data_IF_072746124905
#
_entry.id   IF_072746124905
#
_cell.length_a   1.000
_cell.length_b   1.000
_cell.length_c   1.000
_cell.angle_alpha   90.00
_cell.angle_beta   90.00
_cell.angle_gamma   90.00
#
_symmetry.space_group_name_H-M   'P 1'
#
loop_
_entity.id
_entity.type
_entity.pdbx_description
1 polymer ?
#
# COMPACT_ATOMS: atom_id res chain seq x y z
N UNK A 1 4.26 -10.81 13.41
CA UNK A 1 2.86 -10.84 13.90
C UNK A 1 2.07 -9.81 12.90
N UNK A 2 1.44 -10.33 12.24
CA UNK A 2 0.52 -8.75 10.90
C UNK A 2 0.06 -8.07 11.74
N UNK A 3 0.37 -6.33 10.74
CA UNK A 3 -0.18 -4.99 10.87
C UNK A 3 -0.81 -5.26 10.05
N UNK A 4 -2.03 -4.86 10.20
CA UNK A 4 -3.19 -4.05 8.91
C UNK A 4 -3.11 -2.38 9.04
N UNK A 5 -2.81 -1.90 8.25
CA UNK A 5 -3.13 -0.22 8.41
C UNK A 5 -4.10 0.05 8.24
N UNK A 6 -5.02 0.82 8.48
CA UNK A 6 -6.80 1.22 8.32
C UNK A 6 -6.45 3.06 7.62
N UNK A 7 -6.84 3.10 6.50
CA UNK A 7 -6.65 5.18 6.70
C UNK A 7 -8.13 5.47 5.92
N UNK A 8 -8.69 6.86 5.68
CA UNK A 8 -9.40 7.03 5.29
C UNK A 8 -10.95 7.66 6.60
N UNK A 9 -11.61 8.62 5.78
CA UNK A 9 -12.61 8.80 7.12
C UNK A 9 -13.45 7.98 8.53
N UNK A 10 -13.69 6.83 7.40
CA UNK A 10 -14.30 5.37 7.98
C UNK A 10 -13.05 4.35 8.74
N UNK A 11 -11.99 4.67 8.70
CA UNK A 11 -10.98 3.52 8.73
C UNK A 11 -11.21 3.12 10.60
N UNK A 12 -11.17 3.90 11.66
CA UNK A 12 -11.46 3.30 12.83
C UNK A 12 -12.92 2.67 12.85
N UNK A 13 -14.00 2.78 11.99
CA UNK A 13 -14.93 1.87 12.24
C UNK A 13 -14.89 0.89 11.47
N UNK A 14 -14.29 0.79 10.39
CA UNK A 14 -14.29 -0.53 9.48
C UNK A 14 -12.72 -1.12 9.98
N UNK A 15 -11.93 -0.65 11.01
CA UNK A 15 -11.60 -1.62 11.66
C UNK A 15 -11.42 -2.33 12.74
N UNK A 16 -12.76 -1.66 13.64
CA UNK A 16 -13.58 -1.99 14.85
C UNK A 16 -14.81 -3.29 14.01
N UNK A 17 -15.41 -3.03 13.02
CA UNK A 17 -16.27 -3.75 12.48
C UNK A 17 -15.17 -5.41 12.11
N UNK A 18 -14.41 -5.54 11.78
CA UNK A 18 -13.14 -6.29 11.55
C UNK A 18 -12.50 -6.97 12.44
N UNK A 19 -12.63 -6.26 13.51
CA UNK A 19 -11.60 -6.63 14.89
C UNK A 19 -12.16 -8.42 15.04
N UNK A 20 -11.42 -9.10 15.20
CA UNK A 20 -11.71 -10.19 16.36
C UNK A 20 -11.49 -10.29 17.40
N UNK A 21 -11.96 -11.67 18.33
CA UNK A 21 -11.35 -12.30 19.24
C UNK A 21 -9.69 -12.23 19.18
N UNK A 22 -8.52 -11.64 20.22
CA UNK A 22 -7.42 -11.10 19.93
C UNK A 22 -6.49 -10.52 19.11
N UNK A 23 -7.39 -9.58 18.20
CA UNK A 23 -6.84 -8.32 17.21
C UNK A 23 -6.90 -7.41 18.59
N UNK A 24 -6.18 -6.77 18.39
CA UNK A 24 -5.39 -5.95 19.14
C UNK A 24 -5.55 -3.88 17.63
N UNK A 25 -6.24 -2.90 18.19
CA UNK A 25 -6.50 -1.85 17.42
C UNK A 25 -4.99 -0.88 17.94
N UNK A 26 -4.38 -0.23 17.62
CA UNK A 26 -3.44 0.66 17.77
C UNK A 26 -3.83 2.02 17.01
N UNK A 27 -4.61 2.79 17.86
CA UNK A 27 -5.24 4.13 17.40
C UNK A 27 -4.90 5.58 18.53
N UNK A 28 -4.75 6.69 17.70
CA UNK A 28 -4.54 7.79 18.32
C UNK A 28 -5.58 8.38 18.93
N UNK A 29 -7.00 7.73 18.98
CA UNK A 29 -8.43 8.62 18.78
C UNK A 29 -9.15 7.35 19.24
N UNK A 30 -8.60 6.06 20.07
CA UNK A 30 -9.23 4.84 20.56
C UNK A 30 -8.72 4.26 21.88
N UNK A 31 -9.35 4.31 22.74
CA UNK A 31 -9.64 3.83 24.16
C UNK A 31 -10.44 2.60 24.68
N UNK A 32 -10.50 1.83 23.44
CA UNK A 32 -11.85 0.74 23.36
C UNK A 32 -10.54 -0.36 24.46
N UNK A 33 -11.74 -1.79 24.91
CA UNK A 33 -11.00 -2.89 24.94
C UNK A 33 -10.43 -3.51 24.05
N UNK A 34 -9.02 -3.88 23.92
CA UNK A 34 -8.18 -4.52 23.15
C UNK A 34 -7.75 -3.45 21.79
N UNK A 35 -7.18 -2.27 22.78
CA UNK A 35 -6.63 -1.33 22.42
C UNK A 35 -5.10 -1.01 22.75
N UNK A 36 -4.40 0.19 22.00
CA UNK A 36 -3.10 1.00 22.44
C UNK A 36 -3.24 2.16 21.78
N UNK A 37 -3.25 3.07 22.80
CA UNK A 37 -3.50 4.45 22.51
C UNK A 37 -1.95 4.94 21.77
N UNK A 38 -1.83 5.64 20.71
CA UNK A 38 -0.72 6.40 20.05
C UNK A 38 -0.71 7.72 20.39
N UNK A 39 0.19 7.94 21.24
CA UNK A 39 0.38 9.55 21.64
C UNK A 39 0.96 10.53 20.66
N UNK A 40 0.31 11.11 20.14
CA UNK A 40 1.21 11.73 19.07
C UNK A 40 2.27 12.54 19.48
N UNK A 41 3.58 12.36 18.41
CA UNK A 41 4.88 13.21 18.89
C UNK A 41 4.85 14.60 18.01
N UNK A 42 3.97 15.84 18.04
CA UNK A 42 3.85 17.17 17.62
C UNK A 42 5.49 17.41 17.66
N UNK A 43 6.63 16.93 18.40
CA UNK A 43 8.10 17.52 17.83
C UNK A 43 8.23 16.81 16.84
N UNK A 44 8.02 15.48 16.62
CA UNK A 44 8.74 14.80 15.48
C UNK A 44 7.92 15.29 14.05
N UNK A 45 6.90 15.56 14.18
CA UNK A 45 6.03 16.23 12.76
C UNK A 45 6.66 17.58 12.10
N UNK A 46 7.49 18.42 13.33
CA UNK A 46 7.50 19.60 12.78
C UNK A 46 9.22 19.69 12.04
N UNK A 47 10.13 18.40 12.15
CA UNK A 47 11.24 18.20 12.58
C UNK A 47 12.11 17.76 11.50
N UNK A 48 11.10 16.79 10.78
CA UNK A 48 12.12 15.58 9.96
C UNK A 48 12.31 15.98 8.08
N UNK A 49 12.59 15.70 7.47
CA UNK A 49 12.57 15.59 6.40
C UNK A 49 11.27 14.54 5.95
N UNK A 50 10.17 14.39 5.15
CA UNK A 50 9.29 13.32 5.03
C UNK A 50 9.59 12.37 4.47
N UNK A 51 10.70 12.39 3.39
CA UNK A 51 11.64 11.15 3.32
C UNK A 51 12.41 10.55 3.89
N UNK A 52 12.58 10.85 5.21
CA UNK A 52 13.87 9.82 5.51
C UNK A 52 12.81 9.63 7.39
N UNK A 53 11.36 10.29 7.47
CA UNK A 53 10.63 10.28 9.11
C UNK A 53 10.69 9.63 9.60
N UNK A 54 11.07 8.40 10.50
CA UNK A 54 10.65 7.15 11.00
C UNK A 54 9.51 8.19 12.59
N UNK A 55 8.62 7.44 12.33
CA UNK A 55 7.67 8.24 13.60
C UNK A 55 7.54 7.25 14.59
N UNK A 56 8.24 7.83 15.83
CA UNK A 56 8.51 7.03 17.53
C UNK A 56 7.66 6.96 17.84
N UNK A 57 6.67 7.69 17.39
CA UNK A 57 5.17 7.73 18.17
C UNK A 57 4.68 6.45 18.16
N UNK A 58 4.66 6.14 16.56
CA UNK A 58 3.98 4.59 15.96
C UNK A 58 5.00 4.02 16.43
N UNK A 59 6.26 3.46 16.36
CA UNK A 59 7.40 2.65 16.88
C UNK A 59 6.82 2.32 18.25
N UNK A 60 6.62 3.30 19.17
CA UNK A 60 6.35 2.65 20.84
C UNK A 60 4.98 2.68 20.45
N UNK A 61 3.96 2.66 19.74
CA UNK A 61 2.62 2.42 20.02
C UNK A 61 2.37 0.75 19.80
N UNK A 62 3.27 0.64 18.45
CA UNK A 62 3.03 -1.28 17.82
C UNK A 62 3.97 -2.13 18.63
N UNK A 63 5.02 -1.29 19.33
CA UNK A 63 5.85 -2.17 20.21
C UNK A 63 5.04 -2.49 21.71
N UNK A 64 4.54 -1.67 22.40
CA UNK A 64 3.41 -2.30 23.10
C UNK A 64 2.69 -2.79 22.97
N UNK A 65 1.72 -2.56 22.22
CA UNK A 65 0.75 -3.62 21.72
C UNK A 65 1.63 -5.12 21.70
N UNK A 66 2.52 -5.30 21.01
CA UNK A 66 3.41 -6.39 20.24
C UNK A 66 3.89 -7.06 21.86
N UNK A 67 4.30 -6.32 22.70
CA UNK A 67 5.07 -7.04 24.06
C UNK A 67 3.80 -7.30 24.78
N UNK A 68 2.42 -7.31 24.97
CA UNK A 68 1.92 -7.60 25.92
C UNK A 68 1.89 -9.05 26.26
N UNK A 69 1.95 -8.97 27.47
CA UNK A 69 1.45 -10.58 28.26
C UNK A 69 1.01 -11.68 27.23
N UNK A 70 -0.59 -10.93 26.67
CA UNK A 70 -1.32 -12.09 25.65
C UNK A 70 -0.90 -11.25 24.64
N UNK A 71 -0.13 -11.79 23.82
CA UNK A 71 0.27 -11.65 22.59
C UNK A 71 -0.84 -11.37 21.41
N UNK A 72 -1.24 -10.61 20.78
CA UNK A 72 -2.29 -10.32 20.12
C UNK A 72 -1.65 -11.24 18.87
N UNK A 73 -3.05 -11.54 17.99
CA UNK A 73 -3.06 -12.78 17.00
C UNK A 73 -2.37 -11.73 15.50
N UNK A 74 -3.06 -10.26 15.44
CA UNK A 74 -2.75 -9.56 14.23
C UNK A 74 -2.97 -8.05 15.33
N UNK A 75 -2.29 -6.59 14.50
CA UNK A 75 -2.69 -5.44 14.94
C UNK A 75 -3.29 -4.82 13.58
N UNK A 76 -4.22 -4.22 13.99
CA UNK A 76 -5.23 -2.79 13.20
C UNK A 76 -4.68 -1.75 13.50
N UNK A 77 -4.40 -1.06 12.92
CA UNK A 77 -3.63 0.32 12.69
C UNK A 77 -4.08 1.16 12.69
N UNK A 78 -5.23 2.35 12.89
CA UNK A 78 -5.90 3.08 12.65
C UNK A 78 -4.80 4.30 12.53
N UNK A 79 -4.75 4.91 11.03
CA UNK A 79 -4.46 6.04 10.75
C UNK A 79 -5.07 7.43 11.17
N UNK A 80 -4.46 8.40 11.72
CA UNK A 80 -5.34 9.86 11.57
C UNK A 80 -5.68 10.09 10.41
N UNK A 81 -6.79 10.67 10.25
CA UNK A 81 -6.74 11.73 8.69
C UNK A 81 -5.56 12.69 8.58
N UNK A 82 -4.76 13.04 9.29
CA UNK A 82 -3.23 14.10 8.95
C UNK A 82 -1.99 13.16 8.70
N UNK A 83 -2.29 11.89 8.84
CA UNK A 83 -1.36 10.74 8.65
C UNK A 83 -0.61 10.82 7.24
N UNK A 84 0.64 10.78 7.28
CA UNK A 84 1.34 10.35 6.00
C UNK A 84 1.28 8.78 5.84
N UNK A 85 0.38 7.85 5.09
CA UNK A 85 0.59 6.89 4.82
C UNK A 85 1.63 6.46 4.59
N UNK A 86 2.62 6.96 3.66
CA UNK A 86 3.85 6.70 3.07
C UNK A 86 4.59 6.75 3.98
N UNK A 87 4.89 7.98 4.74
CA UNK A 87 6.04 7.86 6.07
C UNK A 87 5.46 7.09 7.44
N UNK A 88 4.39 6.12 7.28
CA UNK A 88 3.40 5.22 8.26
C UNK A 88 4.27 3.83 7.60
N UNK A 89 3.99 3.60 6.54
CA UNK A 89 4.41 2.33 5.74
C UNK A 89 5.89 2.15 5.52
N UNK A 90 6.58 3.50 5.35
CA UNK A 90 7.84 3.37 5.56
C UNK A 90 8.81 2.94 6.59
N UNK A 91 8.16 3.69 8.13
CA UNK A 91 8.47 3.04 9.51
C UNK A 91 8.33 2.29 9.44
N UNK A 92 7.31 1.22 9.22
CA UNK A 92 6.63 0.04 9.54
C UNK A 92 7.84 -1.10 9.12
N UNK A 93 7.91 -0.50 7.57
CA UNK A 93 9.14 -1.22 6.84
C UNK A 93 10.42 -1.21 7.52
N UNK A 94 11.20 -0.22 7.21
CA UNK A 94 12.47 0.63 8.07
C UNK A 94 13.19 0.27 9.08
N UNK A 95 11.66 0.22 10.40
CA UNK A 95 12.66 -0.18 11.69
C UNK A 95 12.99 -1.35 12.02
N UNK A 96 13.39 -1.59 12.39
CA UNK A 96 14.77 -2.76 12.76
C UNK A 96 14.14 -3.77 13.95
N UNK A 97 13.77 -2.44 14.74
CA UNK A 97 12.94 -3.07 16.15
C UNK A 97 11.63 -3.41 15.79
N UNK A 98 10.85 -2.52 15.12
CA UNK A 98 9.90 -3.27 14.41
C UNK A 98 9.62 -4.58 13.88
N UNK A 99 10.66 -4.72 12.82
CA UNK A 99 10.57 -5.67 12.01
C UNK A 99 10.60 -7.41 12.97
N UNK A 100 11.19 -7.16 13.80
CA UNK A 100 11.25 -8.37 14.90
C UNK A 100 10.17 -8.81 15.45
N UNK A 101 8.85 -8.08 15.90
CA UNK A 101 7.93 -8.00 16.25
C UNK A 101 6.81 -8.36 15.29
N UNK A 102 6.63 -7.14 14.23
CA UNK A 102 5.58 -7.32 13.67
C UNK A 102 5.85 -7.40 11.83
N UNK A 103 5.02 -7.40 11.13
CA UNK A 103 5.21 -7.47 9.47
C UNK A 103 4.08 -6.20 8.40
N UNK A 104 4.06 -5.68 8.43
CA UNK A 104 3.31 -4.89 7.19
C UNK A 104 2.26 -5.93 6.39
N UNK A 105 0.81 -6.24 6.81
CA UNK A 105 0.32 -7.01 6.21
C UNK A 105 -0.24 -6.68 4.26
N UNK A 106 -0.96 -4.92 5.27
CA UNK A 106 -1.17 -4.67 3.96
C UNK A 106 -1.87 -2.89 4.54
N UNK A 107 -2.30 -2.06 3.52
CA UNK A 107 -3.01 -0.95 3.66
C UNK A 107 -4.49 -1.14 2.96
N UNK A 108 -5.25 -0.78 4.11
CA UNK A 108 -6.27 -0.77 3.93
C UNK A 108 -7.18 0.92 4.03
N UNK A 109 -7.31 1.24 2.85
CA UNK A 109 -8.45 2.48 2.51
C UNK A 109 -10.03 2.88 2.42
N UNK A 110 -10.28 3.13 3.75
CA UNK A 110 -12.11 3.55 3.91
C UNK A 110 -12.51 4.73 3.00
N UNK A 111 -13.32 4.27 2.00
CA UNK A 111 -14.02 5.30 1.46
C UNK A 111 -15.30 5.55 1.25
N UNK A 112 -15.90 6.43 2.00
CA UNK A 112 -16.89 6.92 1.82
C UNK A 112 -17.58 7.16 0.22
N UNK A 113 -18.49 6.33 0.18
CA UNK A 113 -18.41 6.25 -1.46
C UNK A 113 -19.42 7.40 -2.27
N UNK A 114 -20.49 7.30 -1.44
CA UNK A 114 -21.54 9.00 -1.88
C UNK A 114 -20.64 10.20 -1.81
N UNK A 115 -19.92 11.17 -0.84
CA UNK A 115 -18.93 11.72 -0.59
C UNK A 115 -17.77 11.89 -2.13
N UNK A 116 -17.10 10.54 -2.16
CA UNK A 116 -16.33 10.25 -3.17
C UNK A 116 -17.11 11.09 -4.34
N UNK A 117 -18.38 10.27 -5.02
CA UNK A 117 -18.95 9.90 -5.98
C UNK A 117 -19.31 11.74 -6.12
N UNK A 118 -19.66 12.29 -5.04
CA UNK A 118 -20.26 13.43 -5.33
C UNK A 118 -18.75 14.63 -5.88
N UNK A 119 -17.49 14.31 -4.91
CA UNK A 119 -16.49 15.21 -5.36
C UNK A 119 -16.15 14.89 -7.03
N UNK A 120 -16.27 13.69 -7.30
CA UNK A 120 -15.95 13.46 -9.03
C UNK A 120 -17.01 14.05 -9.77
N UNK A 121 -18.02 14.30 -9.64
CA UNK A 121 -19.32 14.85 -10.27
C UNK A 121 -18.75 16.46 -10.58
N UNK A 122 -18.20 17.13 -9.57
CA UNK A 122 -17.33 18.51 -9.74
C UNK A 122 -16.03 18.45 -10.62
N UNK A 123 -15.72 19.74 -11.18
CA UNK A 123 -14.51 19.68 -11.47
C UNK A 123 -13.27 19.58 -10.53
N UNK A 124 -13.37 19.03 -9.82
CA UNK A 124 -12.15 19.11 -8.88
C UNK A 124 -11.57 17.19 -8.20
N UNK A 125 -10.76 17.11 -7.51
CA UNK A 125 -10.32 15.98 -7.15
C UNK A 125 -10.62 15.42 -6.90
N UNK A 126 -10.26 13.69 -6.44
CA UNK A 126 -11.23 13.09 -5.18
C UNK A 126 -10.28 12.95 -3.80
N UNK A 127 -9.62 13.96 -3.90
CA UNK A 127 -9.24 14.32 -2.26
C UNK A 127 -8.36 15.31 -2.72
N UNK A 128 -7.66 15.82 -1.63
CA UNK A 128 -6.35 16.37 -1.07
C UNK A 128 -5.16 15.28 -1.88
N UNK A 129 -4.41 16.00 -2.07
CA UNK A 129 -2.70 15.69 -2.19
C UNK A 129 -2.35 13.90 -1.25
N UNK A 130 -2.41 14.01 -0.02
CA UNK A 130 -2.27 13.38 0.93
C UNK A 130 -3.23 12.26 0.99
N UNK A 131 -4.86 12.45 0.19
CA UNK A 131 -5.73 11.89 -0.03
C UNK A 131 -5.26 10.86 -0.93
N UNK A 132 -4.91 11.66 -2.15
CA UNK A 132 -4.93 10.59 -3.29
C UNK A 132 -3.26 9.35 -2.99
N UNK A 133 -2.15 10.07 -2.93
CA UNK A 133 -1.20 9.33 -2.21
C UNK A 133 -1.17 8.09 -1.30
N UNK A 134 -2.07 8.27 -0.13
CA UNK A 134 -2.77 7.38 0.73
C UNK A 134 -3.88 6.38 -0.50
N UNK A 135 -4.53 6.93 -1.28
CA UNK A 135 -5.18 5.81 -2.06
C UNK A 135 -3.91 5.07 -2.98
N UNK A 136 -2.93 6.16 -3.56
CA UNK A 136 -2.12 5.55 -4.69
C UNK A 136 -1.60 4.12 -3.57
N UNK A 137 -1.25 3.95 -2.49
CA UNK A 137 -0.23 3.20 -1.94
C UNK A 137 -1.39 2.29 -1.29
N UNK A 138 -2.61 2.35 -1.65
CA UNK A 138 -3.30 0.99 -1.01
C UNK A 138 -3.84 -0.39 -1.38
N UNK A 139 -3.49 -1.42 -0.98
CA UNK A 139 -4.02 -2.52 -1.29
C UNK A 139 -4.92 -2.82 -1.54
N UNK A 140 -6.18 -2.44 -0.63
CA UNK A 140 -7.57 -2.64 -0.61
C UNK A 140 -7.88 -0.81 -0.37
N UNK A 141 -9.28 -0.74 -1.28
CA UNK A 141 -10.05 -0.09 -1.20
C UNK A 141 -11.64 -0.32 -0.85
N UNK A 142 -12.03 0.26 0.38
CA UNK A 142 -13.09 -0.36 0.71
C UNK A 142 -14.53 1.14 0.59
N UNK A 143 -15.31 0.67 -0.14
CA UNK A 143 -16.21 1.41 -0.36
C UNK A 143 -17.75 1.48 0.45
N UNK A 144 -17.51 2.36 1.45
CA UNK A 144 -18.91 2.34 2.55
C UNK A 144 -19.69 2.90 1.82
N UNK A 145 -21.26 2.63 1.76
CA UNK A 145 -21.91 3.49 1.27
C UNK A 145 -22.49 3.32 0.32
N UNK A 146 -21.42 2.21 -0.74
CA UNK A 146 -21.86 2.21 -1.88
C UNK A 146 -23.43 1.58 -2.79
N UNK A 147 -23.95 0.93 -2.05
CA UNK A 147 -25.72 0.58 -2.03
C UNK A 147 -26.19 1.80 -2.50
N UNK A 148 -25.82 3.20 -2.26
CA UNK A 148 -26.58 4.40 -2.36
C UNK A 148 -26.63 4.97 -3.36
N UNK A 149 -25.66 4.50 -4.20
CA UNK A 149 -24.77 4.93 -5.17
C UNK A 149 -25.80 4.70 -6.52
N UNK A 150 -25.97 5.44 -7.74
CA UNK A 150 -26.86 4.64 -8.82
C UNK A 150 -25.75 3.73 -9.33
N UNK A 151 -26.26 2.67 -10.69
CA UNK A 151 -24.85 2.22 -11.22
C UNK A 151 -24.23 2.90 -12.03
N UNK A 152 -24.01 4.12 -12.44
CA UNK A 152 -23.23 4.88 -13.03
C UNK A 152 -22.64 5.74 -12.69
N UNK A 153 -23.08 6.10 -11.23
CA UNK A 153 -22.45 6.88 -10.07
C UNK A 153 -21.68 5.73 -9.90
N UNK A 154 -21.74 4.51 -9.45
CA UNK A 154 -20.20 3.78 -9.03
C UNK A 154 -19.98 3.18 -9.83
N UNK A 155 -19.96 3.07 -11.28
CA UNK A 155 -18.95 2.83 -12.57
C UNK A 155 -18.33 3.90 -12.30
N UNK A 156 -18.53 5.16 -12.68
CA UNK A 156 -17.95 6.26 -12.79
C UNK A 156 -16.76 6.62 -11.04
N UNK A 157 -17.28 6.10 -9.98
CA UNK A 157 -16.18 5.91 -9.33
C UNK A 157 -15.22 5.15 -9.22
N UNK A 158 -15.41 3.49 -9.48
CA UNK A 158 -14.43 3.05 -9.60
C UNK A 158 -13.54 3.06 -10.96
N UNK A 159 -13.84 3.37 -11.99
CA UNK A 159 -12.64 3.96 -12.98
C UNK A 159 -11.98 5.27 -12.65
N UNK A 160 -12.52 6.51 -11.37
CA UNK A 160 -11.69 7.42 -11.46
C UNK A 160 -10.88 6.67 -9.86
N UNK A 161 -10.85 5.72 -9.54
CA UNK A 161 -10.49 5.18 -8.36
C UNK A 161 -8.90 4.07 -8.88
N UNK A 162 -9.45 3.61 -9.65
CA UNK A 162 -8.36 2.82 -10.62
C UNK A 162 -7.60 3.57 -11.19
N UNK A 163 -7.78 4.63 -11.86
CA UNK A 163 -7.42 5.67 -12.39
C UNK A 163 -5.97 6.18 -11.39
N UNK A 164 -6.66 6.44 -10.17
CA UNK A 164 -5.28 6.78 -9.14
C UNK A 164 -4.29 5.40 -8.64
N UNK A 165 -5.12 4.23 -8.21
CA UNK A 165 -4.59 3.02 -8.21
C UNK A 165 -4.82 2.25 -9.19
N UNK A 166 -4.15 1.32 -9.54
CA UNK A 166 -4.22 0.34 -10.62
C UNK A 166 -4.15 -0.98 -9.86
N UNK A 167 -2.99 -0.93 -8.79
CA UNK A 167 -2.86 -2.57 -8.34
C UNK A 167 -3.99 -2.50 -6.96
N UNK A 168 -4.23 -1.57 -6.32
CA UNK A 168 -5.28 -2.22 -5.10
C UNK A 168 -6.20 -3.06 -5.68
N UNK A 169 -7.28 -3.66 -4.78
CA UNK A 169 -8.38 -3.84 -4.75
C UNK A 169 -9.16 -3.14 -4.44
N UNK A 170 -10.42 -2.73 -5.49
CA UNK A 170 -11.75 -2.10 -4.96
C UNK A 170 -12.74 -3.20 -4.69
N UNK A 171 -13.53 -2.75 -3.24
CA UNK A 171 -14.29 -3.89 -2.33
C UNK A 171 -15.16 -3.25 -2.15
N UNK A 172 -16.56 -3.27 -3.23
CA UNK A 172 -17.64 -2.99 -2.02
C UNK A 172 -18.51 -3.89 -1.29
N UNK A 173 -18.51 -3.81 -0.44
CA UNK A 173 -19.53 -4.86 0.75
C UNK A 173 -20.73 -4.86 -0.12
N UNK A 174 -21.10 -6.23 -0.40
CA UNK A 174 -22.44 -6.48 -0.92
C UNK A 174 -23.26 -5.86 0.20
N UNK A 175 -24.71 -5.01 0.05
CA UNK A 175 -25.86 -4.59 0.97
C UNK A 175 -25.95 -6.21 1.42
N UNK A 176 -25.78 -7.07 2.35
CA UNK A 176 -25.92 -8.49 2.26
C UNK A 176 -27.62 -7.89 2.48
N UNK A 177 -28.87 -8.93 2.84
CA UNK A 177 -29.58 -9.12 2.75
C UNK A 177 -30.07 -8.45 3.97
N UNK A 178 -29.35 -8.97 5.03
CA UNK A 178 -28.97 -8.78 6.32
C UNK A 178 -28.29 -7.23 7.04
N UNK A 179 -28.23 -6.41 6.16
CA UNK A 179 -27.72 -5.02 6.62
C UNK A 179 -26.48 -5.37 7.46
N UNK A 180 -25.47 -6.35 7.01
CA UNK A 180 -24.39 -6.65 7.64
C UNK A 180 -23.28 -5.88 6.55
N UNK A 181 -23.04 -5.05 6.40
CA UNK A 181 -21.99 -4.18 5.38
C UNK A 181 -20.85 -4.65 5.66
N UNK A 182 -20.20 -6.09 6.44
CA UNK A 182 -19.40 -6.65 6.08
C UNK A 182 -18.24 -7.16 4.79
N UNK A 183 -17.02 -5.79 4.71
CA UNK A 183 -16.27 -6.74 3.88
C UNK A 183 -15.85 -7.77 4.00
N UNK A 184 -15.55 -8.89 3.31
CA UNK A 184 -14.96 -10.26 3.31
C UNK A 184 -13.70 -9.86 4.31
N UNK A 185 -13.75 -11.05 5.11
CA UNK A 185 -12.40 -10.36 5.86
C UNK A 185 -11.67 -11.24 5.19
N UNK A 186 -11.11 -12.15 4.33
CA UNK A 186 -10.58 -12.72 3.61
C UNK A 186 -9.87 -11.50 2.24
N UNK A 187 -10.70 -10.17 1.40
CA UNK A 187 -10.32 -9.36 0.82
C UNK A 187 -9.78 -8.07 1.55
N UNK A 188 -9.12 -7.99 2.33
CA UNK A 188 -8.83 -7.20 3.61
C UNK A 188 -7.96 -7.27 4.78
N UNK A 189 -7.90 -8.70 5.02
CA UNK A 189 -7.20 -8.76 5.73
C UNK A 189 -6.16 -10.07 5.72
N UNK A 190 -5.30 -10.16 6.06
CA UNK A 190 -4.28 -11.21 5.00
C UNK A 190 -3.63 -11.27 3.61
N UNK A 191 -3.74 -9.94 3.81
CA UNK A 191 -3.34 -9.27 2.00
C UNK A 191 -1.70 -9.35 1.68
N UNK A 192 -1.19 -9.79 2.39
CA UNK A 192 0.57 -10.23 2.48
C UNK A 192 1.04 -9.17 1.53
N UNK A 193 0.75 -8.12 1.13
CA UNK A 193 0.83 -7.28 0.09
C UNK A 193 2.34 -6.78 -0.18
N UNK A 194 3.09 -6.84 0.84
CA UNK A 194 4.07 -6.23 1.21
C UNK A 194 5.27 -7.37 1.32
N UNK A 195 5.23 -9.20 0.75
CA UNK A 195 5.68 -9.77 0.77
C UNK A 195 5.50 -11.15 -0.09
N UNK A 196 4.45 -10.61 -1.07
CA UNK A 196 4.20 -11.72 -2.24
C UNK A 196 4.50 -10.83 -3.06
N UNK A 197 4.30 -11.79 -4.42
CA UNK A 197 4.18 -10.76 -5.95
C UNK A 197 3.45 -10.04 -6.02
N UNK A 198 3.60 -9.00 -6.82
CA UNK A 198 2.32 -7.80 -6.97
C UNK A 198 1.50 -8.82 -8.13
N UNK A 199 0.05 -8.41 -7.43
CA UNK A 199 -1.18 -8.93 -8.11
C UNK A 199 -1.42 -7.77 -9.11
N UNK A 200 -0.94 -7.69 -10.45
CA UNK A 200 -2.06 -6.31 -11.36
C UNK A 200 -2.75 -7.44 -12.29
N UNK A 201 -3.88 -6.62 -11.89
CA UNK A 201 -5.06 -6.94 -13.29
C UNK A 201 -4.48 -6.65 -14.44
N UNK A 202 -4.71 -7.81 -15.29
CA UNK A 202 -4.10 -7.70 -16.82
C UNK A 202 -3.92 -7.56 -17.69
N UNK A 203 -4.48 -6.13 -17.40
CA UNK A 203 -4.61 -5.24 -18.63
C UNK A 203 -3.84 -4.73 -19.13
N UNK A 204 -3.19 -4.82 -19.84
CA UNK A 204 -2.47 -4.16 -20.67
C UNK A 204 -1.30 -3.31 -20.10
N UNK A 205 -0.10 -2.79 -20.40
CA UNK A 205 0.81 -1.81 -20.01
C UNK A 205 0.13 -0.91 -20.19
N UNK A 206 -0.01 -0.25 -18.96
CA UNK A 206 -0.64 1.43 -18.60
C UNK A 206 0.29 2.24 -18.12
N UNK A 207 0.94 3.31 -18.80
CA UNK A 207 1.29 4.20 -18.16
C UNK A 207 0.19 5.65 -18.08
N UNK A 208 -0.35 5.36 -17.19
CA UNK A 208 -1.53 6.44 -16.59
C UNK A 208 -0.45 7.40 -16.52
N UNK A 209 0.26 8.57 -17.76
CA UNK A 209 0.47 10.01 -17.72
C UNK A 209 -0.52 10.24 -17.60
N UNK A 210 -0.69 11.56 -16.74
CA UNK A 210 -1.53 12.74 -16.73
C UNK A 210 -1.55 14.23 -16.74
N UNK A 211 -1.60 14.89 -17.47
CA UNK A 211 -1.29 16.20 -17.65
C UNK A 211 -1.22 17.21 -15.86
N UNK A 212 -1.74 16.45 -15.14
CA UNK A 212 -1.97 16.89 -13.70
C UNK A 212 -0.70 16.62 -12.40
N UNK A 213 -0.10 17.78 -12.01
CA UNK A 213 1.04 17.31 -11.14
C UNK A 213 0.71 16.73 -9.78
N UNK A 214 -0.40 16.52 -9.14
CA UNK A 214 -0.99 16.33 -8.11
C UNK A 214 -1.60 14.72 -8.14
N UNK A 215 -1.83 13.98 -9.25
CA UNK A 215 -1.98 13.23 -9.17
C UNK A 215 -0.82 12.14 -9.11
N UNK A 216 -0.78 11.23 -8.75
CA UNK A 216 0.25 10.17 -8.78
C UNK A 216 0.50 9.17 -10.45
N UNK A 217 1.56 9.28 -10.98
CA UNK A 217 1.98 8.24 -12.01
C UNK A 217 1.57 6.83 -11.43
N UNK A 218 1.33 5.98 -12.20
CA UNK A 218 1.58 4.50 -12.01
C UNK A 218 2.58 3.85 -13.44
N UNK A 219 3.46 3.28 -13.11
CA UNK A 219 4.62 2.64 -14.33
C UNK A 219 4.48 1.26 -13.76
N UNK A 220 4.08 0.87 -15.01
CA UNK A 220 4.21 -0.68 -14.89
C UNK A 220 5.59 -0.68 -15.92
N UNK A 221 6.70 -2.02 -15.52
CA UNK A 221 7.71 -2.12 -16.23
C UNK A 221 7.47 -3.63 -16.29
N UNK A 222 7.85 -4.50 -17.59
CA UNK A 222 7.77 -5.51 -17.84
C UNK A 222 9.20 -6.10 -18.61
N UNK A 223 10.00 -7.68 -18.20
CA UNK A 223 10.40 -8.08 -18.97
C UNK A 223 10.87 -9.46 -19.19
N UNK A 224 10.61 -9.52 -20.26
CA UNK A 224 10.46 -11.35 -20.38
C UNK A 224 11.83 -12.16 -20.48
N UNK A 225 12.63 -11.63 -20.52
CA UNK A 225 14.09 -12.11 -19.88
C UNK A 225 14.71 -12.54 -18.16
N UNK A 226 15.59 -13.36 -18.23
CA UNK A 226 16.15 -12.96 -16.82
C UNK A 226 16.30 -11.48 -16.69
N UNK A 227 17.18 -11.22 -15.38
CA UNK A 227 18.15 -10.33 -15.12
C UNK A 227 18.99 -10.17 -14.45
N UNK A 228 20.02 -10.10 -14.97
CA UNK A 228 21.57 -9.81 -14.21
C UNK A 228 21.19 -9.23 -12.82
N UNK A 229 21.87 -10.06 -12.05
CA UNK A 229 21.74 -9.96 -10.40
C UNK A 229 22.41 -8.73 -10.03
N UNK A 230 23.84 -8.27 -10.59
CA UNK A 230 24.36 -6.77 -10.03
C UNK A 230 23.08 -5.81 -10.93
N UNK A 231 23.40 -5.54 -12.29
CA UNK A 231 22.40 -4.78 -12.92
C UNK A 231 20.89 -4.57 -12.33
N UNK A 232 20.40 -5.37 -11.85
CA UNK A 232 19.04 -5.28 -11.03
C UNK A 232 19.00 -4.61 -9.30
N UNK A 233 20.13 -4.85 -8.96
CA UNK A 233 20.17 -4.15 -7.80
C UNK A 233 20.97 -2.68 -7.54
N UNK A 234 21.97 -2.79 -8.69
CA UNK A 234 21.99 -1.18 -8.54
C UNK A 234 20.80 -0.21 -9.34
N UNK A 235 20.29 -0.68 -10.05
CA UNK A 235 18.71 -0.32 -10.78
C UNK A 235 17.80 0.23 -9.83
N UNK A 236 17.76 -0.82 -8.46
CA UNK A 236 17.02 -1.03 -7.53
C UNK A 236 17.32 0.33 -6.53
N UNK A 237 18.31 0.64 -6.28
CA UNK A 237 19.45 1.43 -5.55
C UNK A 237 19.03 2.61 -6.27
N UNK A 238 19.42 2.69 -7.43
CA UNK A 238 19.08 3.85 -8.32
C UNK A 238 17.82 4.44 -7.91
N UNK A 239 17.02 3.95 -8.16
CA UNK A 239 15.52 4.14 -8.49
C UNK A 239 15.54 4.59 -6.59
N UNK A 240 15.61 4.05 -5.73
CA UNK A 240 14.87 4.56 -4.02
C UNK A 240 15.86 5.88 -4.02
N UNK A 241 16.88 5.97 -4.54
CA UNK A 241 18.01 6.86 -3.88
C UNK A 241 17.63 7.96 -4.54
N UNK A 242 17.42 8.10 -6.01
CA UNK A 242 17.07 9.33 -6.85
C UNK A 242 15.68 9.80 -6.78
N UNK A 243 14.35 8.83 -6.83
CA UNK A 243 13.29 9.17 -6.56
C UNK A 243 12.50 9.26 -4.72
N UNK A 244 13.88 8.77 -3.78
CA UNK A 244 13.27 8.72 -2.91
C UNK A 244 11.98 10.04 -2.05
N UNK A 245 12.04 11.32 -2.66
CA UNK A 245 10.75 12.12 -2.14
C UNK A 245 9.64 11.76 -2.84
N UNK A 246 9.72 11.14 -4.05
CA UNK A 246 8.56 11.54 -5.41
C UNK A 246 7.98 9.92 -5.40
N UNK A 247 8.89 8.77 -4.75
CA UNK A 247 8.24 7.22 -4.75
C UNK A 247 7.45 7.14 -3.57
N UNK A 248 6.22 6.70 -3.67
CA UNK A 248 4.91 6.38 -2.96
C UNK A 248 5.23 4.89 -2.49
N UNK A 249 5.10 3.91 -3.53
CA UNK A 249 5.21 2.45 -3.82
C UNK A 249 6.25 1.59 -4.98
N UNK A 250 6.76 1.25 -4.19
CA UNK A 250 7.13 0.24 -5.34
C UNK A 250 6.94 -1.30 -5.31
N UNK A 251 6.56 -2.20 -5.90
CA UNK A 251 6.55 -3.70 -5.69
C UNK A 251 6.87 -4.33 -7.20
N UNK A 252 7.72 -5.14 -7.06
CA UNK A 252 8.39 -6.17 -8.19
C UNK A 252 8.20 -7.65 -7.79
N UNK A 253 8.19 -8.20 -8.92
CA UNK A 253 8.76 -9.87 -8.88
C UNK A 253 9.68 -10.11 -9.97
N UNK A 254 10.97 -10.44 -9.61
CA UNK A 254 12.04 -10.44 -10.64
C UNK A 254 12.17 -11.83 -10.82
N UNK A 255 12.77 -12.50 -11.88
CA UNK A 255 13.10 -13.72 -12.77
C UNK A 255 14.96 -13.26 -12.42
N UNK A 256 15.55 -13.64 -11.48
CA UNK A 256 16.70 -13.31 -11.51
C UNK A 256 17.59 -14.85 -12.01
N UNK A 257 18.89 -14.22 -12.79
CA UNK A 257 19.81 -15.15 -13.15
C UNK A 257 20.60 -15.83 -12.11
N UNK A 258 20.38 -17.42 -11.81
CA UNK A 258 20.85 -18.04 -11.15
C UNK A 258 20.08 -18.33 -9.32
N UNK A 259 19.00 -17.59 -10.00
CA UNK A 259 18.16 -17.44 -8.31
C UNK A 259 16.77 -18.94 -9.18
N UNK A 260 16.81 -19.89 -7.60
CA UNK A 260 15.91 -20.83 -7.82
C UNK A 260 14.21 -20.37 -8.16
N UNK A 261 14.03 -19.19 -7.29
CA UNK A 261 13.21 -18.50 -7.03
C UNK A 261 12.68 -17.21 -7.45
N UNK A 262 11.44 -16.86 -7.85
CA UNK A 262 11.70 -15.41 -7.99
C UNK A 262 11.94 -14.69 -6.52
N UNK A 263 12.47 -13.48 -7.44
CA UNK A 263 12.60 -12.38 -6.02
C UNK A 263 11.55 -11.37 -5.73
N UNK A 264 11.18 -11.33 -5.28
CA UNK A 264 10.17 -10.24 -4.84
C UNK A 264 10.60 -9.29 -3.91
N UNK A 265 10.47 -8.08 -4.61
CA UNK A 265 11.00 -6.60 -4.39
C UNK A 265 10.22 -5.64 -3.59
N UNK A 266 10.07 -4.65 -2.75
CA UNK A 266 9.07 -3.79 -2.33
C UNK A 266 9.78 -2.80 -1.85
N UNK A 267 9.17 -1.53 -2.27
CA UNK A 267 9.97 0.23 -1.89
C UNK A 267 8.92 0.85 -1.64
N UNK A 268 9.45 1.52 -0.73
CA UNK A 268 8.63 3.24 0.17
C UNK A 268 9.80 4.26 0.01
N UNK A 269 9.45 5.21 -0.83
CA UNK A 269 10.25 6.47 -0.60
C UNK A 269 11.73 6.02 -0.26
N UNK A 270 12.66 6.01 0.36
CA UNK A 270 14.21 5.87 0.16
C UNK A 270 14.49 4.43 0.83
N UNK A 271 13.80 3.77 1.05
CA UNK A 271 13.61 1.96 1.17
C UNK A 271 13.25 1.01 0.12
N UNK A 272 14.28 0.36 0.04
CA UNK A 272 13.53 -0.94 -0.65
C UNK A 272 13.93 -2.44 0.13
N UNK A 273 13.26 -3.12 -0.07
CA UNK A 273 14.11 -4.80 0.21
C UNK A 273 13.51 -5.72 -0.57
N UNK A 274 14.57 -7.06 -0.85
CA UNK A 274 14.03 -7.97 -1.37
C UNK A 274 14.07 -9.19 -1.13
N UNK A 275 13.40 -10.02 -1.25
CA UNK A 275 13.52 -11.77 -0.49
C UNK A 275 12.84 -12.61 -1.55
N UNK A 276 12.93 -14.04 -1.50
CA UNK A 276 13.02 -14.96 -2.21
C UNK A 276 11.70 -14.92 -2.14
N UNK A 277 10.46 -15.38 -3.20
CA UNK A 277 9.32 -16.32 -3.26
C UNK A 277 9.47 -17.47 -3.00
N UNK A 278 8.98 -18.00 -1.56
CA UNK A 278 8.18 -19.39 -1.72
C UNK A 278 7.95 -20.22 -3.27
N UNK A 279 8.46 -21.27 -3.98
CA UNK A 279 8.06 -21.25 -5.32
C UNK A 279 6.93 -21.68 -5.45
N UNK A 280 5.54 -20.88 -5.55
CA UNK A 280 4.41 -21.61 -6.23
C UNK A 280 4.36 -21.95 -8.03
N UNK A 281 4.59 -23.42 -8.09
CA UNK A 281 4.75 -23.77 -9.07
C UNK A 281 3.55 -23.59 -10.37
N UNK A 282 2.68 -23.26 -10.20
CA UNK A 282 1.60 -23.17 -11.11
C UNK A 282 0.89 -21.61 -11.49
N UNK A 283 1.72 -20.56 -11.19
CA UNK A 283 1.19 -19.58 -11.70
C UNK A 283 1.86 -18.49 -12.54
N UNK A 284 3.39 -18.56 -12.55
CA UNK A 284 4.03 -17.82 -13.57
C UNK A 284 4.89 -18.41 -13.88
N UNK A 285 5.19 -17.99 -15.89
CA UNK A 285 6.48 -18.24 -16.36
C UNK A 285 7.52 -17.71 -15.70
N UNK A 286 8.66 -18.78 -15.55
CA UNK A 286 9.82 -18.76 -14.67
C UNK A 286 10.61 -17.34 -15.25
N UNK A 287 10.39 -16.93 -16.27
CA UNK A 287 11.19 -16.14 -17.05
C UNK A 287 10.63 -14.69 -17.19
N UNK A 288 9.56 -14.05 -16.64
CA UNK A 288 9.01 -12.77 -16.64
C UNK A 288 9.56 -12.25 -15.23
N UNK A 289 9.55 -10.48 -15.79
CA UNK A 289 9.82 -9.75 -14.48
C UNK A 289 8.64 -9.13 -14.48
N UNK A 290 8.65 -8.03 -13.53
CA UNK A 290 7.50 -7.55 -13.31
C UNK A 290 7.86 -6.31 -12.29
N UNK A 291 7.86 -5.26 -12.81
CA UNK A 291 7.95 -4.08 -11.32
C UNK A 291 6.85 -3.14 -11.79
N UNK A 292 6.33 -2.29 -10.29
CA UNK A 292 4.82 -1.65 -10.94
C UNK A 292 6.04 -0.23 -9.84
N UNK A 293 5.53 1.05 -10.32
CA UNK A 293 6.11 1.95 -9.48
C UNK A 293 5.23 3.06 -9.31
N UNK A 294 4.98 3.55 -8.40
CA UNK A 294 4.15 4.22 -8.38
C UNK A 294 4.42 5.48 -7.49
N UNK A 295 3.95 6.93 -8.00
CA UNK A 295 4.92 8.04 -7.72
C UNK A 295 4.42 9.66 -8.42
N UNK A 296 5.45 10.33 -8.05
CA UNK A 296 4.76 11.76 -8.65
C UNK A 296 6.28 12.10 -9.56
N UNK A 297 5.85 12.67 -10.43
CA UNK A 297 6.05 13.39 -11.56
C UNK A 297 7.41 12.01 -12.20
N UNK A 298 7.10 10.73 -12.48
CA UNK A 298 8.41 9.54 -12.55
C UNK A 298 8.52 9.78 -14.45
N UNK A 299 9.82 10.02 -14.46
CA UNK A 299 10.37 9.88 -16.02
C UNK A 299 9.83 8.30 -16.36
N UNK A 300 8.92 7.97 -17.30
CA UNK A 300 8.75 6.45 -17.82
C UNK A 300 9.49 6.09 -18.62
N UNK A 301 10.11 7.33 -19.63
CA UNK A 301 11.79 6.49 -20.14
C UNK A 301 12.59 6.74 -19.60
N UNK A 302 13.27 7.15 -18.67
CA UNK A 302 14.07 6.56 -18.36
C UNK A 302 13.56 5.46 -17.18
N UNK A 303 12.87 5.42 -16.49
CA UNK A 303 12.20 4.25 -15.80
C UNK A 303 12.55 2.53 -16.42
N UNK A 304 11.97 3.10 -17.97
CA UNK A 304 11.73 1.71 -18.66
C UNK A 304 13.46 1.36 -19.44
N UNK A 305 14.21 2.18 -19.69
CA UNK A 305 15.31 2.53 -20.42
C UNK A 305 16.11 1.90 -19.34
N UNK A 306 16.16 2.39 -18.26
CA UNK A 306 16.90 1.66 -16.96
C UNK A 306 16.45 -0.13 -16.57
N UNK A 307 15.28 -0.21 -16.47
CA UNK A 307 15.11 -1.75 -16.17
C UNK A 307 15.31 -2.22 -17.26
N UNK A 308 15.11 -2.20 -18.29
CA UNK A 308 15.37 -2.98 -19.98
C UNK A 308 17.45 -2.99 -19.50
N UNK A 309 17.73 -2.07 -18.91
CA UNK A 309 19.17 -2.11 -19.06
C UNK A 309 19.81 -3.36 -18.33
N UNK A 310 18.87 -3.95 -17.19
CA UNK A 310 19.32 -4.65 -16.46
C UNK A 310 18.89 -6.62 -17.36
N UNK A 311 18.77 -6.25 -18.11
CA UNK A 311 19.34 -8.10 -18.89
C UNK A 311 20.39 -8.35 -19.16
N UNK A 312 19.61 -9.89 -18.50
CA UNK A 312 21.28 -10.80 -18.64
C UNK A 312 21.63 -10.30 -20.02
N UNK A 313 22.97 -10.58 -19.92
CA UNK A 313 23.01 -11.24 -21.68
C UNK A 313 23.54 -12.37 -22.00
#
# INVERSE_FOLDING_TARGET
MPVTVFAGPDALRLALRLQSPGDYVVASNWNGPGSVVIEPDVAHRTRQCPCCAIRLDLVDGLLRAARRARRPRRILLVADPSDDLTTMTYTLLSDADLARHVRLDGVVMAVDAVAAATRIAAPGLLGNELELDALAVADAIVLGRSGELTTDGFGRLVSALRDVNQVGHVCAPALSARGDDRPDDDVVMGLDAWHGAPTVSTAGPSVSRRDRDDVPDTVVLRQAAPLDPDAIDEWLTWLVDTHARRLLRMQGALAVVSASARVCCHGVRSFAMSHSEAADPVTSRRDDSLVIVVGHGLDVDELSSGFAATRAR
#
